data_IF_078657469859
#
_entry.id   IF_078657469859
#
_cell.length_a   1.000
_cell.length_b   1.000
_cell.length_c   1.000
_cell.angle_alpha   90.00
_cell.angle_beta   90.00
_cell.angle_gamma   90.00
#
_symmetry.space_group_name_H-M   'P 1'
#
loop_
_entity.id
_entity.type
_entity.pdbx_description
1 polymer ?
#
# COMPACT_ATOMS: atom_id res chain seq x y z
N UNK A 1 -2.85 -5.99 21.91
CA UNK A 1 -2.68 -5.35 20.68
C UNK A 1 -2.49 -6.41 20.14
N UNK A 2 -2.45 -7.31 19.11
CA UNK A 2 -2.49 -8.01 18.23
C UNK A 2 -1.32 -7.45 17.17
N UNK A 3 -0.29 -7.49 16.72
CA UNK A 3 0.31 -6.08 15.89
C UNK A 3 0.13 -7.06 14.88
N UNK A 4 -0.65 -6.37 13.45
CA UNK A 4 -0.68 -6.50 12.46
C UNK A 4 0.95 -6.73 11.85
N UNK A 5 1.55 -7.90 11.35
CA UNK A 5 2.71 -8.27 10.95
C UNK A 5 2.88 -7.67 9.65
N UNK A 6 1.56 -7.29 9.05
CA UNK A 6 1.63 -6.37 8.01
C UNK A 6 2.00 -4.64 7.76
N UNK A 7 1.76 -4.39 9.54
CA UNK A 7 1.88 -3.15 9.83
C UNK A 7 2.80 -2.96 10.61
N UNK A 8 4.40 -3.12 10.37
CA UNK A 8 5.52 -3.31 11.66
C UNK A 8 6.11 -1.76 11.07
N UNK A 9 7.47 -1.70 12.05
CA UNK A 9 8.04 -0.40 11.80
C UNK A 9 8.69 -0.33 10.92
N UNK A 10 9.27 -1.95 10.18
CA UNK A 10 9.56 -1.95 9.32
C UNK A 10 8.99 -1.29 7.76
N UNK A 11 7.91 -1.89 7.95
CA UNK A 11 6.79 -1.38 6.77
C UNK A 11 7.18 0.04 6.49
N UNK A 12 6.60 1.33 7.68
CA UNK A 12 6.78 2.45 7.32
C UNK A 12 8.51 3.01 6.90
N UNK A 13 9.47 2.32 7.67
CA UNK A 13 10.62 2.44 7.41
C UNK A 13 11.11 2.46 5.47
N UNK A 14 10.46 1.12 5.02
CA UNK A 14 11.17 0.74 3.41
C UNK A 14 10.12 1.70 2.63
N UNK A 15 8.71 2.31 2.99
CA UNK A 15 7.67 3.14 2.72
C UNK A 15 8.40 4.88 2.84
N UNK A 16 9.18 5.32 3.82
CA UNK A 16 9.73 6.92 3.98
C UNK A 16 10.93 6.02 3.15
N UNK A 17 11.61 5.24 2.53
CA UNK A 17 13.02 4.84 1.77
C UNK A 17 12.26 4.99 0.48
N UNK A 18 11.32 4.53 0.27
CA UNK A 18 10.60 4.53 -1.07
C UNK A 18 10.00 5.65 -1.44
N UNK A 19 9.82 6.95 -0.43
CA UNK A 19 8.99 7.98 -0.76
C UNK A 19 9.95 8.86 -0.72
N UNK A 20 11.18 9.02 0.07
CA UNK A 20 12.18 9.78 -0.32
C UNK A 20 12.83 9.93 -1.63
N UNK A 21 13.37 8.82 -2.18
CA UNK A 21 14.19 8.27 -3.58
C UNK A 21 12.46 8.60 -4.35
N UNK A 22 11.65 8.38 -4.78
CA UNK A 22 10.54 9.07 -5.38
C UNK A 22 10.76 10.50 -5.20
N UNK A 23 10.08 11.17 -4.13
CA UNK A 23 10.06 12.57 -3.85
C UNK A 23 11.46 13.42 -5.14
N UNK A 24 12.66 13.03 -4.85
CA UNK A 24 13.85 13.53 -5.50
C UNK A 24 13.97 13.20 -6.51
N UNK A 25 13.34 12.42 -7.34
CA UNK A 25 13.03 11.91 -8.49
C UNK A 25 11.40 13.25 -9.59
N UNK A 26 10.84 13.02 -8.75
CA UNK A 26 9.77 14.28 -9.25
C UNK A 26 9.91 15.41 -8.91
N UNK A 27 10.79 15.71 -7.49
CA UNK A 27 11.13 17.23 -7.53
C UNK A 27 9.89 17.81 -6.28
N UNK A 28 9.44 16.84 -5.57
CA UNK A 28 8.17 16.97 -4.49
C UNK A 28 8.86 17.67 -3.02
N UNK A 29 8.03 18.27 -2.26
CA UNK A 29 8.15 18.69 -0.97
C UNK A 29 8.92 17.73 -0.26
N UNK A 30 10.15 17.59 0.19
CA UNK A 30 10.44 16.61 1.32
C UNK A 30 9.89 17.20 2.65
N UNK A 31 9.20 18.12 3.13
CA UNK A 31 8.91 18.54 4.23
C UNK A 31 7.54 18.35 4.32
N UNK A 32 6.68 17.71 3.25
CA UNK A 32 5.55 17.44 3.39
C UNK A 32 5.97 15.84 3.34
N UNK A 33 6.31 14.83 2.36
CA UNK A 33 6.46 13.86 1.95
C UNK A 33 7.09 12.89 2.94
N UNK A 34 8.01 13.12 3.87
CA UNK A 34 8.84 12.17 4.79
C UNK A 34 8.13 12.37 5.93
N UNK A 35 7.33 13.05 6.77
CA UNK A 35 6.05 13.31 8.16
C UNK A 35 5.31 12.60 7.14
N UNK A 36 4.75 12.94 6.21
CA UNK A 36 3.42 12.49 5.83
C UNK A 36 3.58 10.21 5.66
N UNK A 37 4.58 10.05 4.91
CA UNK A 37 5.35 8.71 5.17
C UNK A 37 5.38 8.06 6.48
N UNK A 38 6.43 9.04 7.58
CA UNK A 38 6.25 8.12 8.49
C UNK A 38 4.47 8.05 9.48
N UNK A 39 3.84 9.12 9.37
CA UNK A 39 2.92 8.68 9.91
C UNK A 39 1.65 8.58 9.22
N UNK A 40 1.23 8.16 8.30
CA UNK A 40 0.13 7.81 7.58
C UNK A 40 -0.39 6.54 8.04
N UNK A 41 0.25 5.57 8.63
CA UNK A 41 -0.33 4.28 9.31
C UNK A 41 -0.32 4.75 10.87
N UNK A 42 -0.12 5.69 11.89
CA UNK A 42 -0.23 5.53 12.82
C UNK A 42 -0.93 5.70 13.92
N UNK A 43 -1.97 5.60 12.77
CA UNK A 43 -3.50 4.73 13.01
C UNK A 43 -4.07 3.63 12.68
N UNK A 44 -4.61 2.95 13.25
CA UNK A 44 -5.27 1.81 12.03
C UNK A 44 -6.51 1.06 13.00
N UNK A 45 -7.43 1.14 12.57
CA UNK A 45 -8.91 0.04 13.55
C UNK A 45 -8.56 -1.56 12.72
N UNK A 46 -8.87 -2.00 13.70
CA UNK A 46 -9.03 -3.86 13.40
C UNK A 46 -9.57 -3.57 11.66
N UNK A 47 -9.00 -4.82 11.31
CA UNK A 47 -9.61 -5.46 9.76
C UNK A 47 -11.45 -5.43 9.89
N UNK A 48 -11.90 -5.82 10.81
CA UNK A 48 -13.17 -6.02 11.04
C UNK A 48 -14.37 -4.71 11.51
N UNK A 49 -13.56 -3.96 12.17
CA UNK A 49 -14.18 -2.63 13.07
C UNK A 49 -14.88 -2.02 12.00
N UNK A 50 -16.36 -1.28 11.89
CA UNK A 50 -17.29 -0.81 11.45
C UNK A 50 -16.69 0.59 10.88
N UNK A 51 -15.89 1.18 11.01
CA UNK A 51 -15.42 2.42 11.34
C UNK A 51 -13.91 2.25 10.55
N UNK A 52 -13.38 1.15 10.35
CA UNK A 52 -12.24 0.88 9.74
C UNK A 52 -11.97 2.05 7.97
N UNK A 53 -12.85 2.12 7.90
CA UNK A 53 -12.76 3.86 6.46
C UNK A 53 -12.34 4.76 7.43
N UNK A 54 -13.04 4.97 8.03
CA UNK A 54 -11.44 6.40 8.87
C UNK A 54 -10.57 6.23 9.59
N UNK A 55 -10.13 5.27 9.51
CA UNK A 55 -8.34 5.14 9.99
C UNK A 55 -7.63 6.00 9.28
N UNK A 56 -7.69 6.56 8.26
CA UNK A 56 -6.75 7.51 7.74
C UNK A 56 -6.99 8.38 7.91
N UNK A 57 -8.12 8.92 8.20
CA UNK A 57 -8.81 10.46 8.65
C UNK A 57 -8.44 11.02 9.81
N UNK A 58 -8.14 9.48 11.00
CA UNK A 58 -7.65 9.54 12.43
C UNK A 58 -6.47 9.80 12.76
N UNK A 59 -5.61 8.79 11.40
CA UNK A 59 -4.08 8.71 11.17
C UNK A 59 -3.58 9.99 11.00
N UNK A 60 -4.63 11.10 9.90
CA UNK A 60 -3.65 12.45 10.01
C UNK A 60 -4.04 13.60 10.79
N UNK A 61 -5.24 13.35 11.69
CA UNK A 61 -5.52 14.01 12.79
C UNK A 61 -4.43 13.79 13.75
N UNK A 62 -4.23 12.59 14.05
CA UNK A 62 -3.37 12.53 15.31
C UNK A 62 -1.59 12.98 14.62
N UNK A 63 -1.51 12.25 13.38
CA UNK A 63 -0.23 12.99 13.04
C UNK A 63 0.30 14.50 12.91
N UNK A 64 -1.33 15.32 12.85
CA UNK A 64 -1.11 16.92 12.87
C UNK A 64 -1.25 17.26 14.48
N UNK A 65 -1.58 16.94 15.09
CA UNK A 65 -1.47 16.97 16.78
C UNK A 65 -0.02 16.37 17.11
N UNK A 66 0.56 15.47 16.91
CA UNK A 66 2.33 15.02 16.31
C UNK A 66 2.86 16.45 16.05
N UNK A 67 2.67 16.37 15.18
CA UNK A 67 3.14 17.99 14.31
C UNK A 67 3.41 19.03 15.03
N UNK A 68 2.08 19.43 15.83
CA UNK A 68 2.21 20.27 16.45
C UNK A 68 2.77 20.45 17.59
N UNK A 69 2.42 19.52 18.43
CA UNK A 69 3.17 19.51 19.70
C UNK A 69 4.98 19.09 19.47
N UNK A 70 5.47 18.95 18.51
CA UNK A 70 6.76 19.13 18.09
C UNK A 70 7.22 20.53 17.38
N UNK A 71 6.41 21.63 17.14
CA UNK A 71 7.02 22.45 16.70
C UNK A 71 6.77 22.13 15.43
N UNK A 72 6.74 21.46 14.28
CA UNK A 72 7.01 21.60 12.87
C UNK A 72 5.93 23.08 12.14
N UNK A 73 6.71 23.16 10.89
CA UNK A 73 5.78 24.35 10.48
C UNK A 73 4.67 24.37 9.98
N UNK A 74 3.98 25.45 10.54
CA UNK A 74 2.39 25.41 10.72
C UNK A 74 2.09 25.33 8.70
N UNK A 75 3.08 25.95 7.83
CA UNK A 75 2.77 25.87 6.28
C UNK A 75 2.62 24.64 5.57
N UNK A 76 3.15 23.20 6.28
CA UNK A 76 3.37 22.29 5.31
C UNK A 76 1.96 21.05 6.37
N UNK A 77 1.19 21.92 7.52
CA UNK A 77 0.33 20.77 7.89
C UNK A 77 -0.75 20.34 7.24
N UNK A 78 -1.58 21.00 6.66
CA UNK A 78 -2.55 20.72 5.54
C UNK A 78 -2.42 19.83 4.05
N UNK A 79 -0.54 20.50 3.90
CA UNK A 79 -0.29 19.22 2.53
C UNK A 79 0.08 17.77 3.48
N UNK A 80 0.16 17.99 4.65
CA UNK A 80 0.32 16.63 5.33
C UNK A 80 -0.57 15.30 5.42
N UNK A 81 -1.56 16.35 6.17
CA UNK A 81 -2.89 15.70 6.48
C UNK A 81 -3.65 15.54 5.08
N UNK A 82 -3.36 16.12 4.32
CA UNK A 82 -4.07 15.26 2.70
C UNK A 82 -3.15 14.53 2.31
N UNK A 83 -1.68 13.92 2.28
CA UNK A 83 -1.38 13.10 1.96
C UNK A 83 -1.67 11.95 2.26
N UNK A 84 -1.61 11.68 3.97
CA UNK A 84 -2.01 11.07 4.75
C UNK A 84 -3.04 10.58 4.57
N UNK A 85 -4.35 11.58 4.61
CA UNK A 85 -5.76 10.78 4.07
C UNK A 85 -5.86 10.03 2.89
N UNK A 86 -5.13 10.93 1.94
CA UNK A 86 -5.14 10.11 0.60
C UNK A 86 -4.79 8.87 0.24
N UNK A 87 -3.51 8.48 1.00
CA UNK A 87 -2.46 7.17 1.09
C UNK A 87 -3.60 6.03 0.69
N UNK A 88 -4.73 5.74 1.41
CA UNK A 88 -5.39 4.49 1.30
C UNK A 88 -6.75 4.72 0.36
N UNK A 89 -6.82 5.94 -0.48
CA UNK A 89 -7.67 5.64 -1.27
C UNK A 89 -7.64 4.71 -2.33
N UNK A 90 -8.66 3.73 -2.47
CA UNK A 90 -8.38 2.82 -4.05
C UNK A 90 -9.73 3.00 -4.24
N UNK A 91 -9.88 3.42 -5.62
CA UNK A 91 -11.15 3.24 -6.76
C UNK A 91 -12.15 2.23 -6.45
N UNK A 92 -11.16 0.89 -6.61
CA UNK A 92 -12.45 -0.33 -5.98
C UNK A 92 -12.65 -0.63 -5.10
N UNK A 93 -12.48 0.69 -4.12
CA UNK A 93 -13.38 0.43 -2.77
C UNK A 93 -14.43 1.84 -2.85
N UNK A 94 -14.49 2.14 -4.33
CA UNK A 94 -15.99 3.19 -4.28
C UNK A 94 -17.06 2.47 -3.77
N UNK A 95 -17.85 2.68 -3.17
CA UNK A 95 -19.43 2.16 -2.93
C UNK A 95 -20.49 2.42 -3.91
N UNK A 96 -21.32 1.80 -3.88
CA UNK A 96 -22.72 2.12 -4.76
C UNK A 96 -23.12 3.59 -4.88
N UNK A 97 -22.78 4.52 -4.09
CA UNK A 97 -23.16 6.06 -3.77
C UNK A 97 -21.76 6.07 -4.28
N UNK A 98 -20.50 5.90 -4.74
CA UNK A 98 -19.54 6.32 -4.92
C UNK A 98 -18.90 7.55 -4.64
N UNK A 99 -19.14 7.11 -2.86
CA UNK A 99 -18.24 7.63 -1.81
C UNK A 99 -17.01 6.45 -1.12
N UNK A 100 -16.07 7.67 -0.69
CA UNK A 100 -14.99 7.15 -0.07
C UNK A 100 -14.50 8.23 1.29
N UNK A 101 -14.10 7.24 2.02
CA UNK A 101 -13.49 8.43 3.49
C UNK A 101 -12.35 8.82 3.09
N UNK A 102 -11.97 8.27 2.20
CA UNK A 102 -10.07 8.61 1.64
C UNK A 102 -10.10 9.47 0.56
N UNK A 103 -9.43 11.08 0.92
CA UNK A 103 -9.96 11.82 -0.56
C UNK A 103 -8.71 11.17 -1.88
N UNK A 104 -9.23 11.58 -3.27
CA UNK A 104 -7.91 11.13 -3.83
C UNK A 104 -6.64 12.01 -3.51
N UNK A 105 -5.53 11.42 -4.22
CA UNK A 105 -4.50 12.18 -3.78
C UNK A 105 -4.40 13.29 -5.10
N UNK A 106 -4.66 14.55 -4.82
CA UNK A 106 -4.71 15.97 -5.08
C UNK A 106 -3.31 16.64 -5.84
N UNK A 107 -2.42 16.32 -4.69
CA UNK A 107 -1.13 16.99 -4.56
C UNK A 107 0.24 15.86 -4.94
N UNK A 108 1.44 16.50 -5.62
CA UNK A 108 2.32 15.51 -5.84
C UNK A 108 2.68 14.43 -4.62
N UNK A 109 2.78 15.21 -3.09
CA UNK A 109 3.60 14.91 -2.40
C UNK A 109 2.09 13.90 -1.57
N UNK A 110 1.21 13.71 -1.75
CA UNK A 110 0.30 12.51 -1.57
C UNK A 110 0.09 11.48 -2.43
N UNK A 111 0.73 11.84 -3.60
CA UNK A 111 1.01 10.81 -5.22
C UNK A 111 2.10 10.10 -4.79
N UNK A 112 2.94 10.87 -4.06
CA UNK A 112 4.13 9.79 -3.82
C UNK A 112 3.90 9.31 -2.87
N UNK A 113 3.46 9.49 -1.51
CA UNK A 113 2.90 8.68 -0.19
C UNK A 113 2.37 7.50 -0.64
N UNK A 114 1.24 7.79 -1.60
CA UNK A 114 0.62 6.69 -1.87
C UNK A 114 1.11 5.81 -2.84
N UNK A 115 1.95 5.91 -3.67
CA UNK A 115 2.93 5.30 -4.70
C UNK A 115 3.43 4.64 -3.54
N UNK A 116 4.56 4.88 -2.57
CA UNK A 116 5.26 4.40 -1.95
C UNK A 116 5.09 3.37 -1.16
N UNK A 117 3.37 3.70 -0.20
CA UNK A 117 3.31 2.57 0.26
C UNK A 117 2.26 1.39 -0.50
N UNK A 118 2.09 1.60 -1.59
CA UNK A 118 1.29 0.59 -2.49
C UNK A 118 2.94 -0.19 -3.13
N UNK A 119 4.07 0.64 -3.36
CA UNK A 119 5.04 -0.44 -3.84
C UNK A 119 5.25 -1.36 -3.03
N UNK A 120 5.40 -1.00 -1.47
CA UNK A 120 5.86 -2.06 -0.33
C UNK A 120 4.99 -3.37 -0.57
N UNK A 121 3.79 -3.21 -1.35
CA UNK A 121 2.93 -4.80 -1.78
C UNK A 121 3.26 -5.64 -3.06
N UNK A 122 4.43 -4.76 -3.66
CA UNK A 122 5.06 -5.72 -4.62
C UNK A 122 6.48 -6.02 -4.57
N UNK A 123 7.24 -6.56 -5.70
CA UNK A 123 8.40 -7.30 -5.57
C UNK A 123 8.77 -8.00 -4.35
N UNK A 124 10.15 -8.38 -3.68
CA UNK A 124 10.51 -9.46 -2.78
C UNK A 124 9.51 -9.34 -1.57
N UNK A 125 9.63 -8.06 -1.02
CA UNK A 125 8.68 -7.42 0.27
C UNK A 125 7.19 -8.27 -0.32
N UNK A 126 6.86 -7.51 -1.40
CA UNK A 126 5.13 -8.01 -1.67
C UNK A 126 5.05 -9.24 -1.64
N UNK A 127 5.82 -10.61 -2.43
CA UNK A 127 5.63 -11.88 -2.47
C UNK A 127 5.35 -12.50 -0.83
N UNK A 128 7.28 -11.78 0.43
CA UNK A 128 7.17 -12.27 1.42
C UNK A 128 5.98 -12.12 2.54
N UNK A 129 5.55 -10.53 2.26
CA UNK A 129 4.06 -10.20 3.08
C UNK A 129 3.14 -11.31 2.59
N UNK A 130 2.54 -11.29 0.67
CA UNK A 130 1.19 -12.27 0.78
C UNK A 130 1.27 -13.49 1.30
N UNK A 131 2.48 -14.37 1.00
CA UNK A 131 2.58 -15.81 1.69
C UNK A 131 2.39 -15.71 3.13
N UNK A 132 3.29 -14.98 4.17
CA UNK A 132 2.95 -14.74 5.69
C UNK A 132 1.78 -14.18 6.12
N UNK A 133 0.91 -13.63 5.18
CA UNK A 133 -0.75 -13.19 5.89
C UNK A 133 -1.51 -14.31 5.04
N UNK A 134 -1.51 -14.71 3.88
CA UNK A 134 -2.47 -15.59 3.62
C UNK A 134 -2.45 -17.00 4.45
N UNK A 135 -0.62 -17.61 5.05
CA UNK A 135 -0.68 -18.66 6.09
C UNK A 135 -1.02 -18.19 7.46
N UNK A 136 -1.26 -17.32 7.26
CA UNK A 136 -1.93 -16.94 8.67
C UNK A 136 -3.62 -16.91 9.08
N UNK A 137 -4.13 -16.54 7.53
CA UNK A 137 -5.62 -16.76 7.23
C UNK A 137 -5.62 -18.07 6.79
N UNK A 138 -5.00 -19.35 7.13
CA UNK A 138 -5.11 -20.70 7.09
C UNK A 138 -5.52 -20.95 5.11
N UNK A 139 -4.94 -20.60 3.82
CA UNK A 139 -5.45 -20.56 2.67
C UNK A 139 -4.12 -21.17 2.26
N UNK A 140 -4.78 -21.81 1.30
CA UNK A 140 -3.67 -23.00 0.32
C UNK A 140 -2.43 -21.76 -0.43
N UNK A 141 -1.61 -22.62 -0.40
CA UNK A 141 -0.51 -21.42 -1.59
C UNK A 141 -1.15 -21.36 -2.84
N UNK A 142 -1.62 -22.39 -3.39
CA UNK A 142 -2.23 -22.37 -4.62
C UNK A 142 -3.61 -23.85 -4.78
N UNK A 143 -4.50 -23.28 -6.08
CA UNK A 143 -5.11 -24.95 -6.41
C UNK A 143 -4.71 -25.53 -6.85
N UNK A 144 -4.57 -26.79 -6.57
CA UNK A 144 -4.10 -28.16 -7.12
C UNK A 144 -4.31 -28.74 -8.24
N UNK A 145 -4.95 -28.30 -9.04
CA UNK A 145 -5.32 -28.52 -10.32
C UNK A 145 -5.17 -27.05 -11.45
N UNK A 146 -5.37 -26.06 -10.96
CA UNK A 146 -5.05 -24.72 -11.75
C UNK A 146 -3.83 -23.84 -10.82
N UNK A 147 -3.18 -24.10 -10.70
CA UNK A 147 -2.25 -23.03 -9.50
C UNK A 147 -2.49 -21.72 -10.41
N UNK A 148 -2.33 -21.21 -10.94
CA UNK A 148 -2.23 -20.23 -11.84
C UNK A 148 -3.29 -19.50 -12.29
N UNK A 149 -4.72 -20.19 -12.46
CA UNK A 149 -5.45 -19.26 -13.04
C UNK A 149 -6.04 -19.21 -14.53
N UNK A 150 -5.51 -20.04 -15.07
CA UNK A 150 -5.52 -20.39 -16.68
C UNK A 150 -6.72 -20.66 -16.93
N UNK A 151 -7.77 -21.41 -16.49
CA UNK A 151 -8.61 -21.87 -16.93
C UNK A 151 -9.80 -21.33 -15.85
N UNK A 152 -9.44 -21.23 -14.61
CA UNK A 152 -10.84 -20.70 -13.46
C UNK A 152 -10.04 -18.99 -13.42
N UNK A 153 -11.72 -18.49 -12.34
CA UNK A 153 -11.53 -17.47 -11.63
C UNK A 153 -10.24 -17.32 -10.41
N UNK A 154 -9.65 -16.24 -10.69
CA UNK A 154 -8.85 -16.02 -9.17
C UNK A 154 -9.77 -16.15 -8.09
N UNK A 155 -9.55 -16.82 -6.81
CA UNK A 155 -10.04 -16.48 -5.74
C UNK A 155 -9.01 -16.57 -4.65
N UNK A 156 -8.70 -15.07 -4.10
CA UNK A 156 -7.77 -14.93 -3.20
C UNK A 156 -7.89 -15.40 -1.78
N UNK A 157 -9.46 -15.52 -1.44
CA UNK A 157 -9.56 -16.04 -0.19
C UNK A 157 -9.92 -17.13 0.40
N UNK A 158 -8.81 -18.40 -1.06
CA UNK A 158 -8.82 -19.66 -0.95
C UNK A 158 -7.60 -19.87 -0.96
N UNK A 159 -6.76 -19.26 -2.02
CA UNK A 159 -5.62 -19.45 -2.63
C UNK A 159 -4.17 -18.17 -2.72
N UNK A 160 -2.91 -18.47 -2.12
CA UNK A 160 -2.49 -17.20 -2.44
C UNK A 160 -2.26 -16.61 -3.53
N UNK A 161 -1.36 -17.70 -4.61
CA UNK A 161 -1.16 -16.81 -5.86
C UNK A 161 -2.03 -16.55 -6.22
N UNK A 162 -3.57 -16.97 -6.21
CA UNK A 162 -4.57 -16.09 -6.53
C UNK A 162 -4.68 -14.73 -6.67
N UNK A 163 -3.99 -13.88 -4.95
CA UNK A 163 -3.80 -12.55 -4.67
C UNK A 163 -2.78 -12.04 -5.90
N UNK A 164 -2.12 -12.58 -6.32
CA UNK A 164 -1.11 -12.05 -7.13
C UNK A 164 -2.18 -11.15 -8.53
N UNK A 165 -2.67 -12.41 -9.26
CA UNK A 165 -3.71 -11.76 -10.11
C UNK A 165 -4.99 -10.86 -9.73
N UNK A 166 -5.76 -11.16 -8.96
CA UNK A 166 -6.90 -10.58 -7.85
C UNK A 166 -6.28 -9.05 -7.73
N UNK A 167 -5.13 -8.73 -7.61
CA UNK A 167 -5.03 -7.70 -6.83
C UNK A 167 -3.11 -7.29 -7.27
N UNK A 168 -2.30 -7.72 -6.75
CA UNK A 168 -0.90 -7.13 -6.91
C UNK A 168 -0.57 -6.67 -8.49
N UNK A 169 -0.71 -7.73 -9.61
CA UNK A 169 -0.38 -6.87 -10.66
C UNK A 169 -0.89 -5.92 -11.33
N UNK A 170 -2.49 -5.44 -10.76
CA UNK A 170 -2.74 -4.32 -11.09
C UNK A 170 -2.65 -3.52 -10.42
N UNK A 171 -1.30 -3.25 -9.51
CA UNK A 171 -0.91 -2.01 -8.93
C UNK A 171 -0.17 -1.37 -9.24
N UNK A 172 0.57 -1.94 -10.12
CA UNK A 172 1.86 -1.05 -11.09
C UNK A 172 0.93 -0.17 -12.53
N UNK A 173 -0.44 -0.79 -12.60
CA UNK A 173 -1.44 0.43 -13.43
C UNK A 173 -2.18 1.72 -12.87
N UNK A 174 -2.13 1.34 -11.15
CA UNK A 174 -2.56 2.47 -10.47
C UNK A 174 -1.39 2.94 -9.91
N UNK A 175 -0.59 3.47 -10.47
CA UNK A 175 0.47 4.05 -9.71
C UNK A 175 0.30 5.47 -10.19
N UNK A 176 0.39 6.74 -9.55
CA UNK A 176 0.52 7.97 -9.57
C UNK A 176 1.50 8.37 -10.67
N UNK A 177 2.71 8.27 -9.94
CA UNK A 177 4.21 9.22 -10.70
C UNK A 177 4.13 8.29 -11.31
N UNK A 178 5.15 8.76 -12.42
CA UNK A 178 6.06 8.21 -13.68
C UNK A 178 7.72 7.28 -12.94
N UNK A 179 8.52 8.02 -11.76
CA UNK A 179 9.09 6.89 -10.98
C UNK A 179 8.50 5.82 -10.41
N UNK A 180 7.23 6.03 -9.85
CA UNK A 180 6.51 5.01 -9.34
C UNK A 180 6.11 3.40 -10.33
N UNK A 181 5.64 4.56 -11.68
CA UNK A 181 5.01 3.25 -12.42
C UNK A 181 7.06 2.60 -13.05
N UNK A 182 7.76 2.99 -13.23
CA UNK A 182 8.85 2.69 -13.41
C UNK A 182 9.28 1.70 -12.11
N UNK A 183 9.47 2.06 -11.16
CA UNK A 183 9.20 1.17 -10.21
C UNK A 183 8.74 -0.33 -10.17
N UNK A 184 7.71 0.08 -9.98
CA UNK A 184 6.15 -1.37 -9.97
C UNK A 184 6.50 -1.93 -11.05
N UNK A 185 6.65 -1.43 -12.39
CA UNK A 185 7.12 -2.19 -13.27
C UNK A 185 7.96 -3.43 -12.68
N UNK A 186 8.96 -3.15 -12.41
CA UNK A 186 10.20 -3.97 -12.12
C UNK A 186 10.10 -4.22 -11.00
N UNK A 187 9.21 -4.19 -9.71
CA UNK A 187 8.91 -5.19 -8.96
C UNK A 187 8.21 -6.21 -9.58
N UNK A 188 6.77 -5.79 -10.10
CA UNK A 188 5.97 -6.53 -11.16
C UNK A 188 6.24 -7.46 -12.00
N UNK A 189 7.41 -7.69 -12.75
CA UNK A 189 8.66 -7.98 -13.31
C UNK A 189 9.62 -9.51 -12.23
N UNK A 190 9.52 -8.73 -11.48
CA UNK A 190 10.60 -10.07 -10.39
C UNK A 190 9.03 -10.68 -9.82
N UNK A 191 7.92 -10.51 -9.28
CA UNK A 191 6.76 -11.60 -9.02
C UNK A 191 6.19 -12.10 -10.08
N UNK A 192 6.22 -11.80 -11.84
CA UNK A 192 5.98 -12.64 -12.47
C UNK A 192 7.16 -13.91 -12.69
N UNK A 193 8.52 -13.57 -12.53
CA UNK A 193 9.58 -14.28 -12.65
C UNK A 193 9.89 -15.53 -11.31
N UNK A 194 9.09 -15.06 -9.97
CA UNK A 194 9.04 -16.04 -9.09
C UNK A 194 7.86 -16.94 -9.39
N UNK A 195 6.94 -16.69 -9.50
CA UNK A 195 6.07 -17.52 -10.49
C UNK A 195 6.08 -18.20 -11.18
N UNK A 196 6.88 -17.55 -12.49
CA UNK A 196 7.49 -18.81 -13.49
C UNK A 196 8.28 -19.49 -13.06
N UNK A 197 9.36 -19.24 -11.83
CA UNK A 197 10.08 -20.50 -11.23
C UNK A 197 9.53 -21.47 -10.61
N UNK A 198 8.44 -21.07 -9.66
CA UNK A 198 7.50 -21.51 -8.85
C UNK A 198 6.92 -22.62 -9.75
N UNK A 199 6.27 -22.50 -11.17
CA UNK A 199 5.52 -23.30 -11.89
C UNK A 199 6.57 -24.09 -12.52
N UNK A 200 7.78 -24.24 -12.33
CA UNK A 200 8.77 -25.07 -13.16
C UNK A 200 9.54 -26.04 -11.98
N UNK A 201 9.33 -25.72 -10.58
CA UNK A 201 9.56 -26.68 -9.74
C UNK A 201 8.34 -27.34 -9.20
N UNK A 202 6.87 -27.51 -10.16
CA UNK A 202 5.81 -28.29 -9.53
C UNK A 202 5.65 -29.83 -10.34
#
# INVERSE_FOLDING_TARGET
>A
MKQDLAHDLNHVLRVVKTAKYLCAIEGAKLDVVVPAAYLHDCFTYPKDHPDRAKSSLIAADKALEFLVNIGYPKQYHQDIKHAIVAHSFSASRLNSSGLSTSAKAQTLEAQIVQDADRLDALGAIGISRCIQVSSMLGRALYDAHDPFCTEREPNDSLHTIDHFYTKLFKLADTMNTAAAKIEANKRTAFMKAYLTQLGLEM
#
